data_IF_715692382254
#
_entry.id   IF_715692382254
#
_cell.length_a   1.000
_cell.length_b   1.000
_cell.length_c   1.000
_cell.angle_alpha   90.00
_cell.angle_beta   90.00
_cell.angle_gamma   90.00
#
_symmetry.space_group_name_H-M   'P 1'
#
loop_
_entity.id
_entity.type
_entity.pdbx_description
1 polymer ?
#
# COMPACT_ATOMS: atom_id res chain seq x y z
N UNK A 1 24.77 -33.54 7.20
CA UNK A 1 24.23 -32.25 7.37
C UNK A 1 22.77 -32.60 6.69
N UNK A 2 21.33 -32.42 7.31
CA UNK A 2 20.28 -32.23 7.27
C UNK A 2 19.58 -30.92 6.46
N UNK A 3 18.87 -30.70 5.82
CA UNK A 3 18.00 -29.64 5.52
C UNK A 3 16.96 -30.24 5.44
N UNK A 4 15.74 -29.30 6.29
CA UNK A 4 14.30 -29.52 6.73
C UNK A 4 13.77 -28.06 6.18
N UNK A 5 12.80 -28.52 5.00
CA UNK A 5 11.90 -27.25 5.03
C UNK A 5 11.14 -27.33 6.06
N UNK A 6 10.30 -26.19 6.31
CA UNK A 6 9.26 -25.99 7.43
C UNK A 6 8.37 -24.66 6.67
N UNK A 7 7.24 -24.94 6.14
CA UNK A 7 6.10 -24.23 5.50
C UNK A 7 6.04 -24.43 3.65
N UNK A 8 5.54 -23.71 2.73
CA UNK A 8 4.84 -22.60 3.26
C UNK A 8 3.71 -22.71 4.51
N UNK A 9 4.02 -21.52 5.13
CA UNK A 9 2.08 -21.54 5.76
C UNK A 9 1.91 -20.72 5.02
N UNK A 10 0.43 -21.04 5.63
CA UNK A 10 -0.79 -20.21 4.65
C UNK A 10 -0.68 -18.92 4.96
N UNK A 11 -0.97 -17.78 4.00
CA UNK A 11 -0.33 -16.69 4.31
C UNK A 11 -2.08 -16.23 4.65
N UNK A 12 -1.63 -15.04 5.25
CA UNK A 12 -3.41 -14.33 5.18
C UNK A 12 -3.98 -13.45 4.05
N UNK A 13 -4.60 -14.49 3.04
CA UNK A 13 -4.92 -13.58 1.48
C UNK A 13 -6.66 -13.42 1.75
N UNK A 14 -6.96 -13.62 3.05
CA UNK A 14 -8.13 -13.37 3.26
C UNK A 14 -7.96 -11.58 3.54
N UNK A 15 -7.19 -10.91 3.64
CA UNK A 15 -6.92 -9.37 3.18
C UNK A 15 -6.31 -8.92 1.80
N UNK A 16 -6.40 -9.66 1.29
CA UNK A 16 -6.37 -9.36 0.11
C UNK A 16 -7.24 -8.17 -0.66
N UNK A 17 -8.45 -8.77 -0.37
CA UNK A 17 -9.96 -8.04 -0.90
C UNK A 17 -9.49 -6.88 -0.31
N UNK A 18 -9.49 -5.99 0.72
CA UNK A 18 -8.95 -5.16 1.67
C UNK A 18 -8.06 -4.38 1.24
N UNK A 19 -7.14 -5.07 1.17
CA UNK A 19 -5.61 -4.10 0.62
C UNK A 19 -6.22 -3.58 -0.70
N UNK A 20 -6.86 -4.72 -1.96
CA UNK A 20 -7.26 -3.83 -3.13
C UNK A 20 -8.62 -3.21 -3.13
N UNK A 21 -9.03 -2.70 -2.38
CA UNK A 21 -9.86 -1.77 -1.85
C UNK A 21 -9.63 -0.70 -1.15
N UNK A 22 -8.64 -0.59 -0.45
CA UNK A 22 -7.62 0.44 -0.07
C UNK A 22 -7.30 1.14 -1.19
N UNK A 23 -6.41 0.22 -2.00
CA UNK A 23 -5.79 1.04 -3.34
C UNK A 23 -6.68 1.25 -4.20
N UNK A 24 -7.72 0.75 -4.46
CA UNK A 24 -8.90 1.16 -5.80
C UNK A 24 -9.13 2.59 -4.99
N UNK A 25 -9.46 3.15 -3.88
CA UNK A 25 -9.26 4.11 -2.86
C UNK A 25 -8.29 5.11 -2.92
N UNK A 26 -7.36 5.18 -2.76
CA UNK A 26 -6.32 5.80 -3.04
C UNK A 26 -6.09 6.31 -4.04
N UNK A 27 -6.64 5.57 -5.22
CA UNK A 27 -6.59 5.81 -6.74
C UNK A 27 -7.62 6.73 -7.28
N UNK A 28 -8.52 6.83 -6.45
CA UNK A 28 -9.94 7.50 -6.73
C UNK A 28 -9.17 8.73 -5.85
N UNK A 29 -8.80 8.84 -4.88
CA UNK A 29 -8.96 9.91 -4.32
C UNK A 29 -7.93 10.98 -4.73
N UNK A 30 -6.68 10.33 -5.23
CA UNK A 30 -5.45 10.96 -5.74
C UNK A 30 -5.89 11.71 -7.37
N UNK A 31 -6.87 10.64 -8.37
CA UNK A 31 -7.60 11.40 -9.31
C UNK A 31 -8.56 12.79 -9.15
N UNK A 32 -9.48 12.66 -7.94
CA UNK A 32 -9.89 13.62 -7.65
C UNK A 32 -9.14 14.74 -7.01
N UNK A 33 -7.86 14.38 -6.16
CA UNK A 33 -6.72 15.24 -6.10
C UNK A 33 -6.63 16.22 -7.03
N UNK A 34 -5.90 15.68 -8.22
CA UNK A 34 -5.37 15.99 -9.69
C UNK A 34 -6.68 17.00 -9.99
N UNK A 35 -7.71 16.42 -10.09
CA UNK A 35 -8.77 17.47 -10.73
C UNK A 35 -8.80 18.64 -10.37
N UNK A 36 -9.30 18.40 -8.76
CA UNK A 36 -9.31 19.71 -7.92
C UNK A 36 -8.00 20.45 -7.68
N UNK A 37 -6.86 20.07 -7.69
CA UNK A 37 -5.68 21.37 -8.03
C UNK A 37 -5.86 22.11 -9.35
N UNK A 38 -6.46 21.97 -10.29
CA UNK A 38 -6.76 22.96 -11.59
C UNK A 38 -6.68 23.84 -11.09
N UNK A 39 -5.95 24.39 -11.55
CA UNK A 39 -5.92 26.11 -11.61
C UNK A 39 -6.95 26.48 -12.92
N UNK A 40 -8.01 27.16 -13.04
CA UNK A 40 -8.99 27.99 -14.29
C UNK A 40 -8.32 29.27 -14.13
N UNK A 41 -7.67 29.76 -15.52
CA UNK A 41 -7.59 30.40 -15.82
C UNK A 41 -8.82 31.10 -17.13
N UNK A 42 -9.17 32.68 -16.92
CA UNK A 42 -9.74 32.92 -18.35
C UNK A 42 -9.04 34.02 -18.70
N UNK A 43 -8.10 34.26 -19.74
CA UNK A 43 -7.54 35.41 -20.57
C UNK A 43 -7.87 35.40 -21.43
N UNK A 44 -9.00 37.39 -21.75
CA UNK A 44 -9.65 37.92 -22.81
C UNK A 44 -8.65 38.68 -23.43
N UNK A 45 -8.66 39.47 -24.65
CA UNK A 45 -7.60 40.41 -25.40
C UNK A 45 -8.86 41.02 -26.28
N UNK A 46 -8.92 42.10 -26.40
CA UNK A 46 -9.92 42.60 -27.76
C UNK A 46 -8.71 43.73 -28.18
N UNK A 47 -8.33 43.17 -29.53
CA UNK A 47 -7.46 44.01 -30.36
C UNK A 47 -7.85 45.47 -31.34
N UNK A 48 -7.18 46.10 -31.12
CA UNK A 48 -8.32 47.59 -32.18
C UNK A 48 -8.42 46.84 -33.74
N UNK A 49 -10.15 47.08 -33.86
CA UNK A 49 -10.43 47.03 -35.21
C UNK A 49 -10.51 45.28 -35.39
N UNK A 50 -10.48 44.49 -33.86
CA UNK A 50 -10.50 43.12 -34.20
C UNK A 50 -11.77 42.62 -33.20
N UNK A 51 -12.22 41.35 -33.77
CA UNK A 51 -12.98 40.52 -32.83
C UNK A 51 -12.41 40.24 -31.20
N UNK A 52 -13.09 40.55 -30.06
CA UNK A 52 -12.53 40.30 -28.71
C UNK A 52 -12.26 38.44 -28.77
N UNK A 53 -11.29 37.83 -28.56
CA UNK A 53 -11.08 36.45 -28.58
C UNK A 53 -10.65 36.30 -26.81
N UNK A 54 -11.28 35.33 -26.33
CA UNK A 54 -11.22 34.70 -24.94
C UNK A 54 -10.20 33.14 -25.23
N UNK A 55 -9.62 32.98 -24.17
CA UNK A 55 -8.48 31.53 -24.22
C UNK A 55 -8.92 31.32 -22.38
N UNK A 56 -9.80 30.22 -22.51
CA UNK A 56 -9.48 29.32 -21.24
C UNK A 56 -8.57 28.38 -20.79
N UNK A 57 -7.98 28.23 -19.96
CA UNK A 57 -6.39 27.65 -19.72
C UNK A 57 -6.66 26.51 -18.66
N UNK A 58 -6.88 25.36 -18.23
CA UNK A 58 -6.48 24.72 -17.35
C UNK A 58 -5.61 24.26 -16.94
N UNK A 59 -4.73 24.01 -15.99
CA UNK A 59 -3.38 23.87 -15.70
C UNK A 59 -3.75 23.10 -14.03
N UNK A 60 -2.66 21.97 -14.79
CA UNK A 60 -2.65 21.03 -13.06
C UNK A 60 -1.57 20.20 -13.35
N UNK A 61 -0.70 20.31 -12.01
CA UNK A 61 0.88 19.55 -11.93
C UNK A 61 1.45 18.53 -12.80
N UNK A 62 0.08 17.36 -13.31
CA UNK A 62 0.38 16.09 -13.66
C UNK A 62 -0.77 16.09 -14.68
N UNK A 63 -0.93 16.62 -15.23
CA UNK A 63 -1.78 16.95 -16.56
C UNK A 63 -1.83 17.81 -17.64
N UNK A 64 -1.41 17.02 -18.95
CA UNK A 64 -1.36 18.43 -19.78
C UNK A 64 -2.33 19.43 -19.84
N UNK A 65 -1.83 20.35 -20.03
CA UNK A 65 -2.48 21.98 -19.86
C UNK A 65 -4.03 21.79 -21.24
N UNK A 66 -4.96 22.05 -20.59
CA UNK A 66 -6.24 21.94 -21.50
C UNK A 66 -6.71 23.61 -21.86
N UNK A 67 -6.45 23.82 -22.90
CA UNK A 67 -6.57 25.34 -23.95
C UNK A 67 -7.88 24.88 -24.26
N UNK A 68 -8.31 25.79 -24.55
CA UNK A 68 -9.69 26.42 -25.09
C UNK A 68 -10.44 27.97 -25.68
N UNK A 69 -10.22 27.87 -26.94
CA UNK A 69 -10.28 29.18 -27.67
C UNK A 69 -11.43 29.74 -28.24
N UNK A 70 -12.24 30.99 -27.92
CA UNK A 70 -13.49 30.80 -28.38
C UNK A 70 -13.17 33.01 -28.25
N UNK A 71 -14.52 33.17 -29.73
CA UNK A 71 -14.60 34.42 -29.78
C UNK A 71 -15.27 34.73 -28.74
N UNK A 72 -15.42 36.54 -28.10
CA UNK A 72 -16.01 36.56 -27.46
C UNK A 72 -17.66 37.05 -27.60
N UNK A 73 -18.00 37.21 -28.79
CA UNK A 73 -19.21 37.52 -29.43
C UNK A 73 -19.82 35.44 -29.70
N UNK A 74 -19.07 35.03 -29.07
CA UNK A 74 -19.61 33.40 -29.16
C UNK A 74 -20.41 33.30 -27.88
N UNK A 75 -20.23 34.18 -26.62
CA UNK A 75 -20.80 33.97 -25.56
C UNK A 75 -22.02 35.00 -25.68
N UNK A 76 -23.04 34.91 -25.48
CA UNK A 76 -24.48 35.85 -25.63
C UNK A 76 -24.83 35.94 -23.54
N UNK A 77 -23.93 35.37 -23.38
CA UNK A 77 -24.78 36.22 -21.32
C UNK A 77 -23.58 35.22 -20.26
N UNK A 78 -22.73 36.19 -19.39
CA UNK A 78 -22.51 35.09 -18.50
C UNK A 78 -23.35 35.73 -17.11
N UNK A 79 -23.47 34.89 -16.20
CA UNK A 79 -24.21 34.88 -15.40
C UNK A 79 -24.08 33.94 -14.06
N UNK A 80 -23.97 33.93 -12.83
CA UNK A 80 -24.01 33.76 -11.25
C UNK A 80 -24.63 32.89 -11.24
N UNK A 81 -24.24 31.94 -10.81
CA UNK A 81 -25.06 30.22 -10.15
C UNK A 81 -24.19 29.94 -8.71
N UNK A 82 -24.96 29.61 -8.06
CA UNK A 82 -24.85 28.92 -6.17
C UNK A 82 -24.83 27.59 -6.24
N UNK A 83 -23.78 27.23 -5.36
CA UNK A 83 -23.53 25.43 -5.60
C UNK A 83 -24.15 25.50 -4.10
N UNK A 84 -24.71 24.41 -4.18
CA UNK A 84 -25.33 23.96 -2.72
C UNK A 84 -24.75 22.52 -2.15
N UNK A 85 -24.46 22.67 -0.87
CA UNK A 85 -24.54 21.29 -0.37
C UNK A 85 -25.40 21.42 1.06
N UNK A 86 -26.01 20.17 1.35
CA UNK A 86 -26.97 19.92 2.35
C UNK A 86 -27.57 21.09 2.54
N UNK A 87 -28.72 21.67 1.17
CA UNK A 87 -29.55 23.03 1.27
C UNK A 87 -28.74 24.53 2.27
N UNK A 88 -27.28 24.61 2.51
CA UNK A 88 -26.41 25.78 2.65
C UNK A 88 -25.68 25.91 0.95
N UNK A 89 -25.58 27.20 1.13
CA UNK A 89 -24.73 27.44 -0.35
C UNK A 89 -23.47 27.93 0.17
N UNK A 90 -22.69 27.11 -0.44
CA UNK A 90 -21.08 26.74 -0.40
C UNK A 90 -20.25 26.64 -1.08
N UNK A 91 -20.80 28.36 -2.15
CA UNK A 91 -19.55 28.67 -3.26
C UNK A 91 -20.59 28.89 -4.74
N UNK A 92 -19.68 29.59 -5.25
CA UNK A 92 -20.72 30.07 -6.75
C UNK A 92 -19.60 29.61 -8.07
N UNK A 93 -20.27 29.95 -8.68
CA UNK A 93 -19.33 29.85 -9.92
C UNK A 93 -20.15 30.60 -11.03
N UNK A 94 -19.38 31.20 -12.08
CA UNK A 94 -19.16 31.74 -13.35
C UNK A 94 -20.66 30.79 -14.26
N UNK A 95 -21.43 31.36 -15.12
CA UNK A 95 -21.72 30.25 -16.38
C UNK A 95 -21.43 31.45 -17.24
N UNK A 96 -20.77 30.46 -18.24
CA UNK A 96 -20.65 31.39 -19.55
C UNK A 96 -21.76 30.50 -20.79
N UNK A 97 -22.55 31.01 -21.20
CA UNK A 97 -23.41 30.51 -21.88
C UNK A 97 -23.04 30.94 -23.32
N UNK A 98 -23.01 30.15 -24.39
CA UNK A 98 -22.92 30.78 -25.54
C UNK A 98 -24.42 30.72 -26.37
N UNK A 99 -24.07 31.52 -27.78
CA UNK A 99 -25.39 31.94 -28.62
C UNK A 99 -26.11 30.75 -29.05
N UNK A 100 -25.72 29.20 -28.55
CA UNK A 100 -26.61 28.42 -28.82
C UNK A 100 -27.23 27.94 -27.60
N UNK A 101 -27.07 28.15 -26.50
CA UNK A 101 -27.61 28.01 -25.13
C UNK A 101 -26.51 27.42 -24.48
N UNK A 102 -26.12 26.80 -24.94
CA UNK A 102 -24.78 25.75 -24.45
C UNK A 102 -23.68 26.85 -22.82
N UNK A 103 -24.21 25.93 -21.81
CA UNK A 103 -23.52 26.19 -20.33
C UNK A 103 -22.18 25.80 -20.31
N UNK A 104 -21.18 26.83 -20.16
CA UNK A 104 -19.61 26.24 -19.79
C UNK A 104 -19.24 26.99 -18.08
N UNK A 105 -19.57 26.13 -17.22
CA UNK A 105 -19.13 26.25 -15.78
C UNK A 105 -18.04 27.20 -15.87
N UNK A 106 -17.35 28.01 -15.49
CA UNK A 106 -16.22 28.90 -14.91
C UNK A 106 -16.17 29.01 -13.81
N UNK A 107 -14.86 28.27 -12.91
CA UNK A 107 -14.03 29.28 -11.55
C UNK A 107 -15.07 28.89 -10.86
N UNK A 108 -15.59 28.20 -10.19
CA UNK A 108 -15.85 27.52 -8.72
C UNK A 108 -15.26 28.52 -7.48
N UNK A 109 -15.35 29.49 -7.27
CA UNK A 109 -14.93 30.08 -5.61
C UNK A 109 -15.93 30.03 -4.76
N UNK A 110 -15.68 31.31 -4.13
CA UNK A 110 -17.07 31.70 -3.13
C UNK A 110 -17.70 32.40 -3.73
N UNK A 111 -18.54 32.75 -3.08
CA UNK A 111 -20.04 33.31 -3.63
C UNK A 111 -19.21 34.64 -3.90
N UNK A 112 -19.01 35.73 -3.03
CA UNK A 112 -18.71 37.04 -3.44
C UNK A 112 -17.70 37.11 -4.55
N UNK A 113 -16.34 36.44 -4.79
CA UNK A 113 -15.92 36.30 -5.79
C UNK A 113 -16.34 35.82 -6.90
N UNK A 114 -17.11 34.85 -6.97
CA UNK A 114 -17.69 34.33 -8.08
C UNK A 114 -18.59 35.63 -9.11
N UNK A 115 -19.55 36.15 -7.99
CA UNK A 115 -20.25 37.10 -8.22
C UNK A 115 -19.03 38.26 -9.17
N UNK A 116 -18.37 38.86 -8.27
CA UNK A 116 -17.07 39.82 -9.04
C UNK A 116 -16.92 39.34 -10.23
N UNK A 117 -16.50 37.80 -10.35
CA UNK A 117 -15.67 37.56 -11.36
C UNK A 117 -17.00 37.26 -12.50
N UNK A 118 -18.34 37.20 -12.42
CA UNK A 118 -19.11 37.62 -13.50
C UNK A 118 -19.52 38.72 -13.70
N UNK A 119 -19.28 39.77 -13.27
CA UNK A 119 -19.42 41.34 -13.21
C UNK A 119 -18.79 41.55 -14.06
N UNK A 120 -17.45 41.36 -13.98
CA UNK A 120 -15.85 41.54 -14.96
C UNK A 120 -16.08 40.98 -16.20
N UNK A 121 -16.68 39.76 -15.77
CA UNK A 121 -16.95 39.23 -17.48
C UNK A 121 -18.43 39.70 -18.27
N UNK A 122 -19.07 40.21 -17.64
CA UNK A 122 -20.21 40.96 -18.48
C UNK A 122 -19.57 42.68 -18.70
N UNK A 123 -19.32 43.04 -18.04
CA UNK A 123 -18.22 44.66 -18.05
C UNK A 123 -17.62 44.04 -19.53
N UNK A 124 -16.63 43.42 -19.71
CA UNK A 124 -15.42 43.24 -21.14
C UNK A 124 -16.12 43.08 -21.94
N UNK A 125 -17.90 41.99 -21.86
CA UNK A 125 -18.18 41.38 -23.03
C UNK A 125 -19.31 42.50 -23.44
N UNK A 126 -20.01 43.50 -22.51
CA UNK A 126 -20.28 44.64 -23.11
C UNK A 126 -19.35 45.85 -24.06
N UNK A 127 -18.20 45.29 -24.07
CA UNK A 127 -17.34 46.96 -24.26
C UNK A 127 -17.04 47.62 -23.07
N UNK A 128 -17.41 47.92 -21.89
CA UNK A 128 -17.85 48.71 -20.97
C UNK A 128 -16.08 48.54 -20.31
N UNK A 129 -15.13 47.28 -20.21
CA UNK A 129 -14.05 47.58 -19.67
C UNK A 129 -12.99 47.26 -20.49
N UNK A 130 -11.49 47.91 -20.03
CA UNK A 130 -10.65 47.42 -20.96
C UNK A 130 -10.15 46.68 -21.90
N UNK A 131 -9.23 46.50 -22.62
CA UNK A 131 -8.61 45.66 -23.72
C UNK A 131 -8.24 44.46 -23.31
N UNK A 132 -8.26 44.18 -22.41
CA UNK A 132 -7.71 42.97 -21.55
C UNK A 132 -8.93 42.45 -20.71
N UNK A 133 -8.98 41.22 -20.01
CA UNK A 133 -9.32 40.64 -18.89
C UNK A 133 -8.66 39.06 -18.61
N UNK A 134 -8.29 39.43 -17.23
CA UNK A 134 -7.26 37.95 -16.59
C UNK A 134 -8.07 37.75 -15.65
N UNK A 135 -8.81 36.65 -15.57
CA UNK A 135 -9.23 35.98 -14.14
C UNK A 135 -8.91 34.70 -13.89
N UNK A 136 -8.00 34.74 -12.78
CA UNK A 136 -7.35 33.61 -12.22
C UNK A 136 -8.08 32.60 -11.17
N UNK A 137 -8.53 31.62 -11.36
CA UNK A 137 -9.13 30.95 -10.13
C UNK A 137 -8.72 30.07 -9.97
N UNK A 138 -7.48 30.27 -8.54
CA UNK A 138 -6.96 29.07 -7.82
C UNK A 138 -7.55 27.84 -7.03
N UNK A 139 -7.06 26.82 -6.72
CA UNK A 139 -7.88 25.75 -6.05
C UNK A 139 -8.17 25.83 -4.87
N UNK A 140 -9.26 25.48 -4.55
CA UNK A 140 -9.55 25.73 -2.99
C UNK A 140 -8.33 25.18 -2.02
N UNK A 141 -7.16 25.36 -1.46
CA UNK A 141 -5.96 25.18 -0.57
C UNK A 141 -6.81 23.94 0.73
N UNK A 142 -7.69 24.17 0.74
CA UNK A 142 -8.53 23.66 2.18
C UNK A 142 -9.25 22.36 1.72
N UNK A 143 -9.82 22.27 0.60
CA UNK A 143 -10.33 20.98 -0.34
C UNK A 143 -8.99 20.05 -0.54
N UNK A 144 -7.74 20.54 -1.22
CA UNK A 144 -6.63 19.70 -1.90
C UNK A 144 -5.82 19.31 -0.73
N UNK A 145 -5.99 19.99 0.79
CA UNK A 145 -5.42 19.15 2.15
C UNK A 145 -6.15 18.48 2.32
N UNK A 146 -7.27 18.51 3.01
CA UNK A 146 -8.45 16.87 3.08
C UNK A 146 -8.22 15.99 2.32
N UNK A 147 -7.72 16.27 0.61
CA UNK A 147 -7.67 15.06 -0.15
C UNK A 147 -6.26 14.44 -0.04
N UNK A 148 -5.03 15.10 0.17
CA UNK A 148 -4.11 15.16 0.46
C UNK A 148 -3.81 13.79 1.48
N UNK A 149 -4.35 14.30 2.38
CA UNK A 149 -4.61 13.43 3.88
C UNK A 149 -4.57 12.13 3.87
N UNK A 150 -6.36 12.41 2.99
CA UNK A 150 -6.88 11.34 2.76
C UNK A 150 -6.08 9.73 2.11
N UNK A 151 -5.49 10.77 1.19
CA UNK A 151 -4.62 9.74 0.25
C UNK A 151 -3.17 9.23 1.07
N UNK A 152 -3.07 9.45 1.86
CA UNK A 152 -1.53 9.48 2.95
C UNK A 152 -2.42 8.22 3.65
N UNK A 153 -3.28 8.58 4.72
CA UNK A 153 -3.99 7.98 5.35
C UNK A 153 -4.16 6.41 4.69
N UNK A 154 -5.14 6.40 3.48
CA UNK A 154 -5.53 5.18 2.61
C UNK A 154 -4.09 4.51 2.17
N UNK A 155 -3.27 5.12 1.81
CA UNK A 155 -2.08 4.51 1.68
C UNK A 155 -1.06 4.00 2.58
N UNK A 156 -0.72 4.23 4.15
CA UNK A 156 -0.46 4.17 4.83
C UNK A 156 -0.81 2.89 5.41
N UNK A 157 -2.81 2.75 5.76
CA UNK A 157 -3.08 1.72 6.18
C UNK A 157 -3.05 0.78 5.05
N UNK A 158 -3.01 0.65 3.82
CA UNK A 158 -2.80 -0.09 2.40
C UNK A 158 -1.63 -0.82 2.89
N UNK A 159 -0.07 -0.24 2.98
CA UNK A 159 1.07 -1.04 3.41
C UNK A 159 1.30 -1.48 4.72
N UNK A 160 0.53 -1.30 5.45
CA UNK A 160 -0.32 -1.62 6.78
C UNK A 160 -0.03 -3.02 6.74
N UNK A 161 -1.60 -3.23 6.03
CA UNK A 161 -2.23 -4.21 6.14
C UNK A 161 -1.43 -5.43 5.28
N UNK A 162 -0.61 -4.74 4.00
CA UNK A 162 0.33 -5.75 3.08
C UNK A 162 1.29 -6.36 4.05
N UNK A 163 1.87 -5.36 5.16
CA UNK A 163 3.36 -5.74 5.63
C UNK A 163 3.21 -6.66 6.57
N UNK A 164 1.38 -6.72 6.94
CA UNK A 164 1.46 -7.47 7.98
C UNK A 164 1.03 -8.81 7.24
N UNK A 165 0.29 -8.76 6.29
CA UNK A 165 -0.17 -9.91 5.75
C UNK A 165 1.16 -10.72 4.71
N UNK A 166 1.73 -10.31 4.69
CA UNK A 166 3.86 -10.76 4.22
C UNK A 166 4.60 -11.28 5.03
N UNK A 167 4.14 -10.33 6.39
CA UNK A 167 4.77 -11.11 7.82
C UNK A 167 4.20 -12.40 7.88
N UNK A 168 3.16 -13.50 7.56
CA UNK A 168 2.79 -14.72 7.83
C UNK A 168 3.13 -14.97 6.37
N UNK A 169 3.57 -14.46 5.17
CA UNK A 169 3.96 -15.38 4.28
C UNK A 169 5.42 -15.61 4.21
N UNK A 170 5.43 -16.98 4.22
CA UNK A 170 7.10 -17.49 4.68
C UNK A 170 7.39 -18.82 5.01
N UNK A 171 8.05 -19.44 4.87
CA UNK A 171 8.47 -20.72 5.54
C UNK A 171 9.89 -20.77 6.26
N UNK A 172 10.54 -21.83 6.90
CA UNK A 172 11.58 -21.71 7.54
C UNK A 172 12.63 -22.78 6.86
N UNK A 173 13.96 -22.56 7.02
CA UNK A 173 15.02 -23.83 6.28
C UNK A 173 15.14 -23.68 7.90
N UNK A 174 15.42 -24.99 7.99
CA UNK A 174 16.33 -26.10 9.62
C UNK A 174 17.79 -26.52 8.52
N UNK A 175 18.49 -25.89 8.91
CA UNK A 175 19.98 -27.07 9.08
C UNK A 175 20.89 -27.28 10.02
N UNK A 176 20.51 -28.85 9.96
CA UNK A 176 21.62 -29.32 10.93
C UNK A 176 23.00 -28.86 10.87
N UNK A 177 23.81 -28.81 11.43
CA UNK A 177 25.31 -28.50 11.58
C UNK A 177 25.95 -29.75 12.35
N UNK A 178 27.20 -30.10 12.17
CA UNK A 178 28.13 -30.77 13.09
C UNK A 178 29.50 -29.92 13.26
N UNK A 179 29.76 -28.83 12.91
CA UNK A 179 30.93 -28.05 12.91
C UNK A 179 30.39 -26.66 12.63
N UNK A 180 31.18 -25.48 13.91
CA UNK A 180 31.47 -24.15 14.22
C UNK A 180 32.15 -23.35 13.29
N UNK A 181 33.36 -24.19 12.32
CA UNK A 181 34.67 -23.50 11.50
C UNK A 181 34.26 -23.18 10.03
N UNK A 182 32.79 -23.20 9.69
CA UNK A 182 32.23 -23.14 8.15
C UNK A 182 31.52 -22.00 8.31
N UNK A 183 31.91 -20.80 8.18
CA UNK A 183 31.48 -19.17 7.94
C UNK A 183 31.22 -19.68 6.08
N UNK A 184 30.15 -19.75 5.58
CA UNK A 184 29.58 -19.30 3.97
C UNK A 184 30.18 -18.45 3.61
N UNK A 185 31.00 -17.22 3.28
CA UNK A 185 31.40 -16.44 2.73
C UNK A 185 29.72 -16.09 1.42
N UNK A 186 29.25 -15.07 1.57
CA UNK A 186 28.27 -14.45 1.10
C UNK A 186 28.04 -14.42 -0.50
N UNK A 187 27.89 -15.89 -1.08
CA UNK A 187 27.58 -16.00 -2.18
C UNK A 187 26.27 -16.07 -2.94
N UNK A 188 25.59 -14.74 -4.09
CA UNK A 188 24.35 -14.58 -4.76
C UNK A 188 24.19 -15.65 -5.40
N UNK A 189 25.15 -17.15 -4.74
CA UNK A 189 24.24 -17.96 -5.77
C UNK A 189 22.92 -18.71 -5.13
N UNK A 190 21.75 -18.38 -4.55
CA UNK A 190 20.87 -18.54 -4.57
C UNK A 190 19.46 -18.59 -4.80
N UNK A 191 19.49 -18.35 -5.91
CA UNK A 191 18.05 -18.09 -7.07
C UNK A 191 18.21 -19.78 -8.14
N UNK A 192 17.53 -20.54 -7.63
CA UNK A 192 16.78 -21.58 -8.06
C UNK A 192 16.68 -22.58 -7.05
N UNK A 193 15.48 -23.15 -7.19
CA UNK A 193 14.61 -23.96 -6.98
C UNK A 193 15.39 -25.38 -7.23
N UNK A 194 15.43 -25.97 -6.27
CA UNK A 194 16.21 -27.43 -5.79
C UNK A 194 17.29 -28.12 -6.12
N UNK A 195 18.06 -28.70 -5.10
CA UNK A 195 19.12 -29.29 -4.73
C UNK A 195 20.25 -28.08 -3.89
N UNK A 196 20.99 -28.65 -3.10
CA UNK A 196 22.25 -28.54 -2.95
C UNK A 196 22.55 -29.82 -1.85
N UNK A 197 24.32 -30.16 -2.29
CA UNK A 197 24.70 -31.61 -2.23
C UNK A 197 25.21 -31.76 -0.63
N UNK A 198 25.65 -32.79 -0.11
CA UNK A 198 26.37 -33.14 1.39
C UNK A 198 27.68 -33.38 1.25
N UNK A 199 28.39 -32.80 2.06
CA UNK A 199 29.68 -33.48 2.23
C UNK A 199 29.49 -33.71 3.98
N UNK A 200 30.03 -34.71 4.49
CA UNK A 200 30.35 -35.50 5.67
C UNK A 200 31.54 -35.00 6.37
N UNK A 201 31.64 -35.11 7.61
CA UNK A 201 32.84 -35.11 8.45
C UNK A 201 32.63 -35.34 9.90
N UNK A 202 33.07 -36.71 10.28
CA UNK A 202 32.61 -37.04 11.84
C UNK A 202 33.03 -36.84 13.11
N UNK A 203 32.82 -36.42 13.57
CA UNK A 203 34.00 -35.80 14.93
C UNK A 203 32.49 -36.03 16.05
N UNK A 204 32.71 -36.51 17.35
CA UNK A 204 32.17 -36.90 18.45
C UNK A 204 31.80 -36.34 19.48
N UNK A 205 32.39 -35.01 19.70
CA UNK A 205 32.86 -34.11 20.52
C UNK A 205 32.56 -32.60 19.87
N UNK A 206 31.57 -32.48 19.14
CA UNK A 206 31.29 -30.98 18.79
C UNK A 206 29.45 -30.76 18.93
N UNK A 207 29.28 -29.49 19.13
CA UNK A 207 27.85 -29.99 19.80
C UNK A 207 26.78 -29.37 18.46
N UNK A 208 26.11 -29.93 17.84
CA UNK A 208 25.30 -30.15 17.33
C UNK A 208 24.21 -28.36 17.43
N UNK A 209 24.67 -27.90 16.00
CA UNK A 209 23.72 -26.44 15.67
C UNK A 209 22.83 -26.53 14.88
N UNK A 210 21.63 -26.04 14.90
CA UNK A 210 20.23 -25.85 14.15
C UNK A 210 20.58 -24.46 13.87
N UNK A 211 20.85 -24.06 12.33
CA UNK A 211 20.63 -22.70 11.80
C UNK A 211 19.38 -22.75 11.04
N UNK A 212 18.46 -21.79 11.56
CA UNK A 212 16.97 -21.74 11.22
C UNK A 212 17.44 -20.41 10.43
N UNK A 213 16.62 -20.23 9.06
CA UNK A 213 16.64 -19.19 8.23
C UNK A 213 15.32 -19.21 8.25
N UNK A 214 14.76 -17.92 7.87
CA UNK A 214 13.19 -17.52 7.59
C UNK A 214 13.28 -16.94 6.30
N UNK A 215 12.43 -17.45 5.11
CA UNK A 215 12.16 -17.57 3.95
C UNK A 215 10.94 -16.66 4.11
N UNK A 216 11.17 -15.10 3.18
CA UNK A 216 9.37 -14.84 2.22
C UNK A 216 9.76 -14.54 1.51
N UNK A 217 8.41 -15.02 0.54
CA UNK A 217 8.79 -15.18 -1.02
C UNK A 217 10.24 -15.40 -1.53
N UNK A 218 10.87 -15.88 -1.21
CA UNK A 218 12.06 -16.59 -1.64
C UNK A 218 13.37 -16.00 -0.90
N UNK A 219 13.33 -14.91 -0.36
CA UNK A 219 14.02 -13.58 0.79
C UNK A 219 14.27 -14.43 2.22
N UNK A 220 15.77 -14.37 1.99
CA UNK A 220 16.28 -14.66 3.82
C UNK A 220 16.18 -13.74 4.59
N UNK A 221 15.21 -13.35 5.50
CA UNK A 221 15.26 -12.35 6.26
C UNK A 221 15.89 -12.38 7.56
N UNK A 222 15.84 -13.83 8.43
CA UNK A 222 16.57 -13.71 9.20
C UNK A 222 16.83 -15.39 9.47
N UNK A 223 18.33 -14.91 9.92
CA UNK A 223 19.24 -16.67 10.58
C UNK A 223 19.61 -16.45 11.73
N UNK A 224 19.40 -17.36 12.73
CA UNK A 224 19.39 -17.73 13.72
C UNK A 224 19.87 -18.91 14.12
N UNK A 225 20.77 -19.22 14.80
CA UNK A 225 21.70 -20.55 15.48
C UNK A 225 21.10 -21.23 16.90
N UNK A 226 20.87 -22.09 16.91
CA UNK A 226 20.45 -22.63 18.24
C UNK A 226 21.40 -24.01 18.69
N UNK A 227 21.78 -23.40 19.44
CA UNK A 227 22.67 -24.92 20.31
C UNK A 227 21.89 -25.89 20.21
N UNK A 228 21.76 -27.67 19.95
CA UNK A 228 20.99 -28.45 20.74
C UNK A 228 21.74 -28.97 22.23
N UNK A 229 20.59 -29.16 23.37
CA UNK A 229 21.38 -29.74 24.35
C UNK A 229 21.63 -31.12 23.82
N UNK A 230 22.70 -31.72 24.40
CA UNK A 230 23.15 -33.47 24.39
C UNK A 230 21.58 -33.93 24.98
N UNK A 231 21.23 -33.17 25.98
CA UNK A 231 20.23 -34.34 26.38
C UNK A 231 18.58 -34.10 25.74
N UNK A 232 18.56 -34.10 24.69
CA UNK A 232 16.96 -33.66 24.02
C UNK A 232 16.68 -35.14 23.70
N UNK A 233 15.67 -35.29 24.38
CA UNK A 233 14.71 -37.09 23.77
C UNK A 233 13.62 -37.05 22.72
N UNK A 234 12.81 -35.42 22.40
CA UNK A 234 12.33 -35.88 21.38
C UNK A 234 11.55 -34.50 21.18
N UNK A 235 11.32 -34.64 20.18
CA UNK A 235 10.76 -33.49 19.07
C UNK A 235 9.34 -32.95 19.35
N UNK A 236 8.65 -32.12 19.50
CA UNK A 236 7.31 -31.82 19.94
C UNK A 236 6.80 -30.64 19.26
N UNK A 237 5.29 -30.68 18.84
CA UNK A 237 4.45 -29.90 18.55
C UNK A 237 3.98 -29.22 19.74
N UNK A 238 3.94 -28.02 20.03
CA UNK A 238 3.76 -27.27 20.93
C UNK A 238 2.15 -26.23 20.66
N UNK A 239 0.84 -26.19 20.72
CA UNK A 239 -0.17 -26.25 20.14
C UNK A 239 -0.23 -24.56 20.89
N UNK A 240 -1.17 -23.77 20.53
CA UNK A 240 -1.48 -22.40 21.44
C UNK A 240 -1.97 -21.38 20.39
N UNK A 241 -2.55 -20.65 21.21
CA UNK A 241 -3.62 -19.44 20.37
C UNK A 241 -2.03 -18.50 19.68
N UNK A 242 -2.64 -18.17 17.83
CA UNK A 242 -1.96 -16.74 17.63
C UNK A 242 -2.19 -16.06 18.26
N UNK A 243 -1.42 -14.94 18.14
CA UNK A 243 -1.99 -13.65 18.10
C UNK A 243 -1.98 -13.11 17.32
N UNK A 244 -3.50 -12.76 16.77
CA UNK A 244 -4.21 -12.11 15.75
C UNK A 244 -4.74 -10.66 15.80
N UNK A 245 -3.87 -9.53 15.61
CA UNK A 245 -4.07 -8.24 15.65
C UNK A 245 -5.37 -8.09 14.99
N UNK A 246 -5.90 -8.55 14.03
CA UNK A 246 -7.50 -8.22 13.92
C UNK A 246 -8.45 -9.39 13.67
N UNK A 247 -9.23 -9.82 14.97
CA UNK A 247 -9.97 -10.48 15.22
C UNK A 247 -11.56 -9.90 14.84
N UNK A 248 -12.64 -10.70 14.40
CA UNK A 248 -13.98 -9.74 14.37
C UNK A 248 -14.17 -10.35 15.10
N UNK A 249 -15.38 -9.66 15.60
CA UNK A 249 -15.96 -9.95 17.07
C UNK A 249 -17.21 -11.43 16.80
N UNK A 250 -16.58 -11.95 18.10
CA UNK A 250 -17.44 -13.32 18.13
C UNK A 250 -16.07 -14.11 16.86
N UNK A 251 -15.29 -14.60 16.68
CA UNK A 251 -14.50 -15.26 16.09
C UNK A 251 -13.78 -15.94 17.38
N UNK A 252 -13.60 -17.28 17.69
CA UNK A 252 -12.35 -17.36 17.95
C UNK A 252 -10.72 -17.60 18.15
N UNK A 253 -9.89 -17.22 18.48
CA UNK A 253 -8.14 -16.93 18.32
C UNK A 253 -8.27 -18.16 17.41
N UNK A 254 -7.08 -17.52 16.48
CA UNK A 254 -6.45 -19.26 15.48
C UNK A 254 -5.88 -19.73 16.34
N UNK A 255 -5.72 -21.10 16.46
CA UNK A 255 -4.56 -22.12 16.52
C UNK A 255 -3.67 -22.23 15.59
N UNK A 256 -1.92 -22.45 16.11
CA UNK A 256 -1.26 -22.64 15.69
C UNK A 256 -0.40 -23.38 16.20
N UNK A 257 0.94 -23.63 15.75
CA UNK A 257 1.96 -24.52 16.23
C UNK A 257 3.62 -24.46 16.05
N UNK A 258 4.20 -24.47 17.14
CA UNK A 258 5.62 -24.72 16.91
C UNK A 258 6.16 -25.38 17.06
N UNK A 259 7.39 -25.98 16.22
CA UNK A 259 8.41 -27.15 16.86
C UNK A 259 9.18 -26.96 18.18
N UNK A 260 9.31 -27.60 18.73
CA UNK A 260 10.22 -27.34 20.51
C UNK A 260 11.19 -29.19 20.84
N UNK A 261 11.99 -28.58 21.16
CA UNK A 261 12.48 -29.66 21.15
C UNK A 261 12.55 -29.77 22.95
N UNK A 262 12.69 -31.49 23.29
CA UNK A 262 12.59 -31.76 25.17
C UNK A 262 13.59 -31.75 25.01
N UNK A 263 14.06 -31.66 26.58
CA UNK A 263 15.00 -32.13 27.13
C UNK A 263 14.64 -33.34 27.91
N UNK A 264 15.58 -34.31 28.56
CA UNK A 264 15.21 -35.22 29.60
C UNK A 264 14.87 -34.77 30.78
N UNK A 265 15.29 -33.59 31.25
CA UNK A 265 15.15 -32.38 32.31
C UNK A 265 13.48 -32.25 31.91
N UNK A 266 13.06 -32.60 31.25
CA UNK A 266 11.22 -31.93 30.53
C UNK A 266 11.55 -30.33 29.93
N UNK A 267 12.45 -29.65 30.31
CA UNK A 267 12.70 -28.20 29.67
C UNK A 267 12.28 -28.40 28.13
N UNK A 268 11.31 -27.47 27.78
CA UNK A 268 11.11 -27.02 25.90
C UNK A 268 11.40 -25.67 25.58
N UNK A 269 12.14 -26.59 24.47
CA UNK A 269 13.12 -25.47 23.91
C UNK A 269 12.62 -25.23 22.36
N UNK A 270 11.93 -23.67 22.27
CA UNK A 270 11.43 -23.85 21.24
C UNK A 270 12.41 -23.20 19.80
N UNK A 271 11.91 -24.08 18.59
CA UNK A 271 13.19 -23.92 17.47
C UNK A 271 13.16 -22.65 17.20
N UNK A 272 11.58 -22.11 16.68
CA UNK A 272 10.81 -21.01 16.49
C UNK A 272 10.42 -20.41 17.75
N UNK A 273 10.97 -19.63 17.95
CA UNK A 273 9.60 -18.45 19.14
C UNK A 273 8.65 -18.76 19.00
N UNK A 274 8.03 -18.09 17.63
CA UNK A 274 6.83 -17.79 17.33
C UNK A 274 5.43 -18.75 17.05
N UNK A 275 4.70 -18.67 17.79
CA UNK A 275 3.14 -19.53 17.10
C UNK A 275 3.00 -19.53 15.66
N UNK A 276 3.14 -20.26 14.76
CA UNK A 276 2.76 -20.21 13.61
C UNK A 276 1.04 -21.01 13.04
N UNK A 277 0.53 -20.28 12.41
CA UNK A 277 -0.53 -21.12 11.40
C UNK A 277 0.01 -21.80 10.44
N UNK A 278 -0.75 -22.82 10.26
CA UNK A 278 -0.22 -24.01 8.93
C UNK A 278 -1.04 -25.08 9.79
N UNK A 279 -1.55 -26.01 8.68
CA UNK A 279 -2.09 -27.33 8.36
C UNK A 279 -1.46 -28.06 9.32
N UNK A 280 -1.69 -28.89 10.52
CA UNK A 280 -1.11 -29.79 11.64
C UNK A 280 -0.37 -30.71 10.51
N UNK A 281 -0.55 -31.18 9.78
CA UNK A 281 0.50 -32.02 8.84
C UNK A 281 1.88 -31.49 8.37
N UNK A 282 1.42 -29.66 8.53
CA UNK A 282 2.96 -29.21 8.17
C UNK A 282 3.60 -29.29 9.14
N UNK A 283 3.24 -29.34 10.20
CA UNK A 283 4.14 -29.72 11.69
C UNK A 283 4.43 -30.14 12.11
N UNK A 284 3.92 -31.78 11.63
CA UNK A 284 4.24 -32.98 11.73
C UNK A 284 5.47 -33.44 11.04
N UNK A 285 5.22 -33.27 9.35
CA UNK A 285 6.29 -33.58 8.23
C UNK A 285 7.77 -33.05 8.94
N UNK A 286 7.35 -31.66 9.41
CA UNK A 286 8.94 -31.06 10.23
C UNK A 286 9.27 -31.39 11.80
N UNK A 287 8.47 -32.16 12.24
CA UNK A 287 8.51 -32.91 13.50
C UNK A 287 9.27 -33.94 13.18
N UNK A 288 8.80 -34.99 12.29
CA UNK A 288 9.43 -35.97 11.99
C UNK A 288 10.93 -36.46 11.71
N UNK A 289 10.89 -35.07 10.57
CA UNK A 289 11.92 -34.81 9.44
C UNK A 289 12.70 -34.29 10.28
N UNK A 290 13.04 -33.75 11.66
CA UNK A 290 14.01 -33.06 12.26
C UNK A 290 14.20 -34.43 13.55
N UNK A 291 13.19 -34.55 13.99
CA UNK A 291 13.68 -36.05 15.11
C UNK A 291 14.75 -36.83 14.27
N UNK A 292 14.28 -37.37 13.08
CA UNK A 292 14.90 -38.08 12.18
C UNK A 292 16.19 -37.74 12.01
N UNK A 293 16.75 -36.15 12.00
CA UNK A 293 18.21 -35.82 11.34
C UNK A 293 18.88 -35.45 12.84
N UNK A 294 17.92 -35.59 14.45
CA UNK A 294 18.66 -35.68 15.55
C UNK A 294 19.01 -36.90 15.97
N UNK A 295 18.68 -38.02 15.30
CA UNK A 295 18.61 -39.40 15.39
C UNK A 295 17.81 -39.92 16.48
N UNK A 296 16.67 -38.88 16.73
CA UNK A 296 15.69 -39.35 18.19
C UNK A 296 14.53 -40.95 16.83
N UNK A 297 13.85 -41.23 18.32
CA UNK A 297 12.54 -42.18 17.87
C UNK A 297 11.19 -40.91 16.50
N UNK A 298 10.77 -41.78 16.12
CA UNK A 298 9.13 -40.65 15.45
C UNK A 298 8.43 -41.37 15.88
N UNK A 299 8.43 -42.02 16.65
CA UNK A 299 6.70 -42.28 17.34
C UNK A 299 5.93 -41.53 17.41
#
# INVERSE_FOLDING_TARGET
MAKIHYGPFEGRFRNVPVALSFALLTSLLLGVAVHASRTKTLECVRPPGEVATCETRLIAPLLPALNERFDAGAVREARYRDVYAKGSVVGGYTVLVDVFGHETGFGGTTVEQARLNTERIQRFLQGQDGSTLRIEVLPSYWKTAWIALGVVLALGLTITIVFHGCRDLGGYRIEVRENPREQPRTSAAALATGAYRVQAQDNPRERLRLRVTRTVLGIPLRVHELAVPPDVTEVEIEQGTVSDWFLMRGQAPPRGGRLVLRTATGAALPVIPELRRGGERVHERARLALAKALGLPTS
#
